data_IF_754767133377
#
_entry.id   IF_754767133377
#
_cell.length_a   1.000
_cell.length_b   1.000
_cell.length_c   1.000
_cell.angle_alpha   90.00
_cell.angle_beta   90.00
_cell.angle_gamma   90.00
#
_symmetry.space_group_name_H-M   'P 1'
#
loop_
_entity.id
_entity.type
_entity.pdbx_description
1 polymer ?
#
# COMPACT_ATOMS: atom_id res chain seq x y z
N UNK A 1 -47.39 -58.53 25.89
CA UNK A 1 -45.91 -58.67 25.08
C UNK A 1 -45.79 -57.99 23.43
N UNK A 2 -47.04 -57.47 23.01
CA UNK A 2 -47.26 -57.27 21.69
C UNK A 2 -46.88 -55.74 22.34
N UNK A 3 -46.90 -54.80 22.55
CA UNK A 3 -46.80 -53.41 22.67
C UNK A 3 -45.11 -52.64 23.09
N UNK A 4 -44.46 -53.85 23.90
CA UNK A 4 -43.16 -53.86 24.28
C UNK A 4 -42.38 -54.46 23.19
N UNK A 5 -42.50 -55.50 21.98
CA UNK A 5 -42.11 -55.77 20.70
C UNK A 5 -42.11 -54.20 20.02
N UNK A 6 -43.22 -53.48 19.78
CA UNK A 6 -43.72 -52.62 18.94
C UNK A 6 -42.60 -51.45 18.97
N UNK A 7 -42.50 -51.31 20.46
CA UNK A 7 -41.58 -50.06 21.11
C UNK A 7 -40.02 -50.72 20.91
N UNK A 8 -39.01 -51.34 20.98
CA UNK A 8 -37.82 -52.40 20.72
C UNK A 8 -38.00 -52.29 19.52
N UNK A 9 -38.77 -52.21 18.42
CA UNK A 9 -38.97 -52.28 17.01
C UNK A 9 -38.44 -50.93 16.48
N UNK A 10 -39.32 -50.52 17.23
CA UNK A 10 -39.28 -48.76 16.71
C UNK A 10 -37.72 -48.11 17.08
N UNK A 11 -37.09 -48.86 18.17
CA UNK A 11 -36.08 -48.06 18.80
C UNK A 11 -34.75 -48.94 17.89
N UNK A 12 -35.25 -50.03 17.46
CA UNK A 12 -33.80 -50.45 16.72
C UNK A 12 -33.98 -49.71 15.27
N UNK A 13 -35.46 -49.88 14.59
CA UNK A 13 -35.59 -48.72 13.23
C UNK A 13 -34.85 -47.71 13.28
N UNK A 14 -34.67 -46.50 14.22
CA UNK A 14 -34.46 -45.57 14.34
C UNK A 14 -33.21 -45.41 14.71
N UNK A 15 -32.67 -46.47 15.66
CA UNK A 15 -31.08 -46.89 15.71
C UNK A 15 -30.46 -46.75 14.75
N UNK A 16 -31.03 -47.78 13.46
CA UNK A 16 -30.64 -48.19 11.95
C UNK A 16 -30.98 -46.68 11.18
N UNK A 17 -31.71 -45.73 11.14
CA UNK A 17 -31.61 -44.93 10.30
C UNK A 17 -30.84 -43.84 10.79
N UNK A 18 -30.45 -43.74 12.15
CA UNK A 18 -29.29 -42.64 13.20
C UNK A 18 -28.12 -42.88 11.99
N UNK A 19 -27.94 -44.49 12.15
CA UNK A 19 -26.35 -44.77 12.01
C UNK A 19 -26.17 -45.06 10.14
N UNK A 20 -27.65 -44.76 9.56
CA UNK A 20 -27.14 -45.05 7.81
C UNK A 20 -26.96 -43.23 7.53
N UNK A 21 -27.60 -42.71 8.43
CA UNK A 21 -27.23 -41.10 8.26
C UNK A 21 -25.64 -40.31 8.60
N UNK A 22 -24.76 -41.36 9.71
CA UNK A 22 -23.79 -41.24 9.65
C UNK A 22 -22.76 -41.83 8.70
N UNK A 23 -23.31 -42.52 8.21
CA UNK A 23 -22.11 -43.41 6.93
C UNK A 23 -22.55 -42.59 5.45
N UNK A 24 -22.60 -41.24 5.10
CA UNK A 24 -22.52 -40.69 4.21
C UNK A 24 -20.94 -40.76 3.92
N UNK A 25 -20.43 -40.98 2.74
CA UNK A 25 -19.47 -40.79 2.29
C UNK A 25 -19.17 -39.24 2.06
N UNK A 26 -18.06 -38.78 2.63
CA UNK A 26 -18.34 -37.41 2.54
C UNK A 26 -16.75 -37.22 0.86
N UNK A 27 -17.95 -37.51 -0.06
CA UNK A 27 -16.51 -37.16 -1.28
C UNK A 27 -15.96 -36.18 -0.97
N UNK A 28 -14.57 -35.80 -0.53
CA UNK A 28 -14.14 -34.23 -0.58
C UNK A 28 -13.33 -34.23 -2.02
N UNK A 29 -14.76 -33.56 -2.44
CA UNK A 29 -14.58 -32.44 -3.63
C UNK A 29 -13.16 -31.66 -3.54
N UNK A 30 -12.48 -32.73 -4.70
CA UNK A 30 -10.71 -32.08 -4.82
C UNK A 30 -10.62 -30.78 -5.23
N UNK A 31 -10.31 -30.13 -3.94
CA UNK A 31 -10.01 -28.37 -4.20
C UNK A 31 -9.78 -28.21 -5.86
N UNK A 32 -10.24 -27.18 -6.65
CA UNK A 32 -10.03 -26.84 -8.00
C UNK A 32 -8.87 -26.08 -7.77
N UNK A 33 -7.48 -26.28 -8.52
CA UNK A 33 -6.41 -25.50 -8.50
C UNK A 33 -6.32 -24.42 -8.81
N UNK A 34 -6.39 -23.55 -8.44
CA UNK A 34 -6.83 -21.58 -8.92
C UNK A 34 -5.75 -20.56 -8.97
N UNK A 35 -5.44 -19.84 -9.86
CA UNK A 35 -4.81 -18.56 -9.37
C UNK A 35 -5.54 -17.55 -8.76
N UNK A 36 -5.05 -16.72 -7.75
CA UNK A 36 -5.85 -15.55 -7.35
C UNK A 36 -6.47 -14.15 -8.54
N UNK A 37 -5.95 -14.32 -9.27
CA UNK A 37 -5.92 -13.31 -11.00
C UNK A 37 -5.39 -14.10 -12.13
N UNK A 38 -6.19 -14.06 -13.21
CA UNK A 38 -5.78 -14.13 -14.31
C UNK A 38 -5.29 -13.31 -15.78
N UNK A 39 -6.16 -12.41 -14.99
CA UNK A 39 -5.56 -10.90 -15.68
C UNK A 39 -5.01 -9.69 -14.78
N UNK A 40 -4.38 -8.81 -15.05
CA UNK A 40 -3.91 -7.98 -13.97
C UNK A 40 -2.80 -6.97 -14.60
N UNK A 41 -3.55 -5.44 -14.42
CA UNK A 41 -2.87 -4.42 -15.01
C UNK A 41 -2.08 -3.91 -13.87
N UNK A 42 -0.71 -3.71 -13.95
CA UNK A 42 0.15 -3.21 -12.98
C UNK A 42 0.90 -1.62 -13.32
N UNK A 43 1.62 -0.95 -12.16
CA UNK A 43 2.54 0.43 -12.96
C UNK A 43 4.10 -0.14 -13.11
N UNK A 44 4.48 0.39 -13.95
CA UNK A 44 6.28 -0.10 -13.48
C UNK A 44 6.54 -0.07 -12.18
N UNK A 45 7.49 -0.70 -12.02
CA UNK A 45 8.01 -0.59 -9.94
C UNK A 45 7.10 -1.44 -9.57
N UNK A 46 5.82 -1.52 -9.92
CA UNK A 46 5.01 -2.21 -8.93
C UNK A 46 5.25 -3.53 -8.50
N UNK A 47 4.58 -4.25 -7.18
CA UNK A 47 4.64 -5.73 -7.36
C UNK A 47 3.81 -6.24 -6.87
N UNK A 48 3.06 -7.35 -7.12
CA UNK A 48 2.02 -8.24 -6.98
C UNK A 48 2.45 -9.81 -6.51
N UNK A 49 2.32 -10.01 -5.79
CA UNK A 49 1.69 -12.03 -5.27
C UNK A 49 0.81 -12.59 -5.74
N UNK A 50 1.24 -13.56 -6.96
CA UNK A 50 0.01 -14.53 -7.41
C UNK A 50 0.29 -15.87 -6.38
N UNK A 51 -1.39 -15.92 -5.90
CA UNK A 51 -1.20 -17.42 -5.28
C UNK A 51 -2.43 -18.23 -5.58
N UNK A 52 -1.48 -19.70 -5.80
CA UNK A 52 -2.00 -20.77 -5.77
C UNK A 52 -2.59 -21.25 -4.75
N UNK A 53 -4.41 -21.47 -4.92
CA UNK A 53 -4.64 -22.17 -4.13
C UNK A 53 -5.11 -23.86 -4.33
N UNK A 54 -5.46 -24.92 -3.59
CA UNK A 54 -6.02 -26.09 -3.89
C UNK A 54 -5.06 -27.36 -4.26
N UNK A 55 -3.94 -26.72 -3.63
CA UNK A 55 -3.06 -27.71 -3.97
C UNK A 55 -1.73 -27.73 -2.93
N UNK A 56 -0.78 -28.77 -2.70
CA UNK A 56 -0.01 -28.48 -1.56
C UNK A 56 1.12 -29.06 -2.71
N UNK A 57 1.19 -29.43 -4.17
CA UNK A 57 2.30 -29.45 -4.90
C UNK A 57 3.14 -28.14 -5.03
N UNK A 58 4.38 -28.58 -5.26
CA UNK A 58 5.27 -27.51 -5.54
C UNK A 58 4.58 -26.83 -6.74
N UNK A 59 5.15 -24.97 -6.85
CA UNK A 59 4.65 -24.58 -7.89
C UNK A 59 5.74 -23.98 -8.61
N UNK A 60 6.12 -24.20 -9.81
CA UNK A 60 7.08 -23.49 -10.99
C UNK A 60 6.37 -22.29 -11.31
N UNK A 61 7.60 -20.65 -11.31
CA UNK A 61 6.93 -19.51 -12.10
C UNK A 61 7.29 -19.68 -13.57
N UNK A 62 7.20 -19.17 -14.04
CA UNK A 62 7.64 -18.56 -15.74
C UNK A 62 7.14 -17.13 -15.93
N UNK A 63 7.77 -16.69 -16.86
CA UNK A 63 7.10 -15.62 -17.52
C UNK A 63 7.40 -15.60 -18.93
N UNK A 64 6.29 -15.10 -19.80
CA UNK A 64 7.08 -14.98 -21.65
C UNK A 64 8.40 -13.74 -21.58
N UNK A 65 8.29 -13.10 -20.84
CA UNK A 65 9.07 -12.00 -21.24
C UNK A 65 9.57 -11.01 -19.63
N UNK A 66 10.82 -11.82 -18.78
CA UNK A 66 11.20 -11.28 -17.86
C UNK A 66 11.60 -9.87 -17.76
N UNK A 67 11.68 -9.55 -18.75
CA UNK A 67 12.65 -7.84 -19.09
C UNK A 67 11.13 -7.27 -19.06
N UNK A 68 9.55 -7.10 -19.08
CA UNK A 68 8.41 -6.82 -19.11
C UNK A 68 7.96 -6.67 -17.42
N UNK A 69 8.02 -8.47 -17.13
CA UNK A 69 7.41 -8.63 -16.18
C UNK A 69 8.35 -9.95 -15.19
N UNK A 70 9.05 -9.63 -14.29
CA UNK A 70 9.77 -11.14 -14.03
C UNK A 70 8.87 -11.57 -12.75
N UNK A 71 8.40 -12.81 -12.45
CA UNK A 71 8.31 -13.65 -11.69
C UNK A 71 9.39 -14.70 -10.56
N UNK A 72 9.11 -14.30 -8.84
CA UNK A 72 10.01 -15.34 -8.59
C UNK A 72 9.05 -15.58 -7.42
N UNK A 73 8.47 -17.00 -6.49
CA UNK A 73 7.71 -17.61 -6.18
C UNK A 73 6.43 -16.74 -5.91
N UNK A 74 5.97 -16.42 -7.39
CA UNK A 74 4.59 -15.98 -7.20
C UNK A 74 4.38 -14.64 -6.92
N UNK A 75 6.12 -13.80 -6.58
CA UNK A 75 6.21 -12.54 -6.67
C UNK A 75 6.22 -11.85 -7.66
N UNK A 76 5.43 -11.63 -8.55
CA UNK A 76 5.82 -10.39 -9.72
C UNK A 76 6.19 -9.23 -9.60
N UNK A 77 7.01 -9.01 -10.17
CA UNK A 77 7.57 -7.42 -10.49
C UNK A 77 7.19 -6.90 -12.12
N UNK A 78 6.67 -5.37 -11.99
CA UNK A 78 6.47 -4.89 -12.96
C UNK A 78 7.89 -3.65 -13.07
N UNK A 79 8.24 -4.19 -14.71
CA UNK A 79 9.50 -3.57 -14.96
C UNK A 79 9.56 -2.53 -16.26
N UNK A 80 9.00 -2.84 -17.05
CA UNK A 80 8.66 -2.13 -18.35
C UNK A 80 7.50 -1.98 -18.88
N UNK A 81 6.90 -1.39 -19.50
CA UNK A 81 5.57 -0.97 -20.50
C UNK A 81 5.43 -1.98 -21.25
N UNK A 82 4.86 -2.68 -21.27
CA UNK A 82 4.40 -3.88 -22.35
C UNK A 82 3.55 -5.04 -21.48
N UNK A 83 3.02 -5.94 -22.21
CA UNK A 83 2.48 -6.99 -21.73
C UNK A 83 3.20 -8.40 -21.87
N UNK A 84 2.95 -9.01 -20.82
CA UNK A 84 4.43 -11.00 -20.67
C UNK A 84 2.48 -11.48 -19.57
N UNK A 85 2.83 -12.68 -20.06
CA UNK A 85 2.13 -13.79 -19.41
C UNK A 85 3.02 -14.93 -18.14
N UNK A 86 2.51 -14.29 -16.77
CA UNK A 86 2.95 -15.49 -15.97
C UNK A 86 2.14 -16.87 -15.86
N UNK A 87 3.36 -17.74 -15.93
CA UNK A 87 2.77 -19.14 -15.82
C UNK A 87 3.15 -19.53 -14.56
N UNK A 88 2.28 -20.51 -14.09
CA UNK A 88 2.22 -21.31 -12.43
C UNK A 88 1.64 -22.51 -13.15
N UNK A 89 3.06 -23.44 -13.14
CA UNK A 89 3.29 -24.61 -13.45
C UNK A 89 2.92 -25.76 -12.27
N UNK A 90 1.79 -26.64 -12.42
CA UNK A 90 1.68 -27.77 -10.95
C UNK A 90 1.85 -28.87 -11.75
N UNK A 91 2.51 -29.68 -11.72
CA UNK A 91 3.15 -30.94 -12.52
C UNK A 91 2.67 -30.68 -14.15
N UNK A 92 1.74 -31.04 -14.31
CA UNK A 92 1.35 -31.15 -15.62
C UNK A 92 0.43 -29.71 -16.09
N UNK A 93 -0.58 -29.40 -15.11
CA UNK A 93 -1.32 -28.61 -14.91
C UNK A 93 -0.61 -27.14 -15.32
N UNK A 94 -1.20 -26.59 -15.91
CA UNK A 94 -0.91 -25.10 -16.27
C UNK A 94 -1.98 -23.81 -16.05
N UNK A 95 -1.65 -22.94 -15.20
CA UNK A 95 -2.22 -21.94 -15.01
C UNK A 95 -1.57 -20.44 -15.29
N UNK A 96 -2.12 -19.84 -15.79
CA UNK A 96 -1.64 -18.45 -16.84
C UNK A 96 -2.47 -16.92 -16.05
N UNK A 97 -1.27 -16.58 -15.84
CA UNK A 97 -2.08 -14.53 -15.69
C UNK A 97 -2.04 -13.49 -16.89
N UNK A 98 -2.03 -13.32 -17.69
CA UNK A 98 -2.12 -11.97 -18.44
C UNK A 98 -1.33 -10.89 -17.48
N UNK A 99 -0.09 -10.12 -17.88
CA UNK A 99 0.14 -8.91 -16.87
C UNK A 99 0.04 -7.93 -18.17
N UNK A 100 -0.41 -6.90 -18.06
CA UNK A 100 -0.48 -5.79 -18.36
C UNK A 100 0.20 -4.60 -17.98
N UNK A 101 1.78 -3.75 -18.46
CA UNK A 101 2.24 -3.07 -17.80
C UNK A 101 2.02 -1.73 -18.30
N UNK A 102 1.54 -0.79 -17.39
CA UNK A 102 1.73 0.71 -17.79
C UNK A 102 2.65 1.52 -17.13
N UNK A 103 2.89 3.09 -17.16
CA UNK A 103 3.69 4.01 -16.95
C UNK A 103 2.51 5.32 -17.27
N UNK A 104 2.52 5.24 -15.91
CA UNK A 104 1.56 6.80 -15.75
C UNK A 104 1.93 7.81 -15.18
N UNK A 105 3.26 7.81 -14.86
CA UNK A 105 4.20 9.05 -14.31
C UNK A 105 3.78 10.29 -15.49
N UNK A 106 3.24 10.20 -16.68
CA UNK A 106 3.13 11.67 -17.50
C UNK A 106 2.07 11.91 -17.31
N UNK A 107 0.73 11.22 -16.95
CA UNK A 107 -0.34 11.70 -16.24
C UNK A 107 -0.04 12.88 -15.33
N UNK A 108 0.90 13.14 -14.37
CA UNK A 108 1.52 14.05 -13.75
C UNK A 108 2.04 15.50 -14.12
N UNK A 109 2.72 15.57 -15.42
CA UNK A 109 3.20 16.26 -16.31
C UNK A 109 2.00 17.68 -16.56
N UNK A 110 0.65 17.44 -17.00
CA UNK A 110 -0.53 18.33 -16.62
C UNK A 110 -0.42 18.93 -14.89
N UNK A 111 -0.33 18.21 -14.18
CA UNK A 111 -0.58 18.62 -12.43
C UNK A 111 0.72 19.62 -12.45
N UNK A 112 1.84 19.16 -12.83
CA UNK A 112 3.07 20.47 -12.89
C UNK A 112 3.14 21.50 -13.76
N UNK A 113 2.35 21.85 -14.93
CA UNK A 113 2.16 22.68 -15.68
C UNK A 113 1.04 23.82 -15.10
N UNK A 114 -0.04 23.06 -14.16
CA UNK A 114 -1.26 24.19 -14.31
C UNK A 114 -1.47 24.17 -12.45
N UNK A 115 0.10 23.50 -11.53
CA UNK A 115 0.02 23.83 -10.24
C UNK A 115 0.31 25.04 -10.00
N UNK A 116 1.44 25.74 -10.55
CA UNK A 116 2.41 27.15 -10.45
C UNK A 116 3.34 26.67 -9.25
N UNK A 117 3.57 25.07 -8.99
CA UNK A 117 4.56 24.76 -8.24
C UNK A 117 5.81 24.66 -9.05
N UNK A 118 7.11 25.18 -7.91
CA UNK A 118 8.25 25.47 -8.34
C UNK A 118 9.00 24.20 -8.38
N UNK A 119 8.64 22.82 -7.69
CA UNK A 119 9.04 22.00 -7.61
C UNK A 119 8.28 20.67 -6.76
N UNK A 120 9.28 19.84 -7.14
CA UNK A 120 8.22 18.57 -7.17
C UNK A 120 9.10 17.11 -6.81
N UNK A 121 8.40 16.34 -5.74
CA UNK A 121 9.22 15.12 -5.66
C UNK A 121 8.46 13.97 -6.14
N UNK A 122 9.00 12.31 -6.17
CA UNK A 122 7.88 11.59 -7.23
C UNK A 122 8.33 10.29 -5.56
N UNK A 123 7.26 10.20 -5.02
CA UNK A 123 7.35 9.10 -3.97
C UNK A 123 6.75 7.84 -3.74
N UNK A 124 6.85 6.38 -4.05
CA UNK A 124 5.44 5.90 -3.85
C UNK A 124 5.58 5.46 -2.36
N UNK A 125 4.61 6.39 -2.34
CA UNK A 125 3.37 5.93 -0.96
C UNK A 125 2.02 5.08 -0.72
N UNK A 126 1.99 5.17 -1.51
CA UNK A 126 1.00 3.91 -1.62
C UNK A 126 0.85 2.18 -2.75
N UNK A 127 2.53 2.40 -2.72
CA UNK A 127 2.83 0.99 -2.93
C UNK A 127 2.42 0.85 -3.94
N UNK A 128 2.05 1.33 -4.62
CA UNK A 128 0.96 0.83 -6.53
C UNK A 128 2.19 0.62 -7.85
N UNK A 129 3.64 0.96 -7.10
CA UNK A 129 4.59 1.07 -8.08
C UNK A 129 5.04 2.46 -8.69
N UNK A 130 3.42 3.45 -8.99
CA UNK A 130 3.70 4.93 -9.59
C UNK A 130 4.03 5.71 -8.38
N UNK A 131 5.25 6.74 -8.30
CA UNK A 131 5.11 7.28 -7.22
C UNK A 131 4.05 8.36 -7.44
N UNK A 132 3.69 8.58 -6.07
CA UNK A 132 2.84 9.78 -5.88
C UNK A 132 3.88 10.87 -6.30
N UNK A 133 2.93 12.08 -6.72
CA UNK A 133 3.72 13.37 -7.07
C UNK A 133 3.13 14.48 -5.82
N UNK A 134 4.21 14.91 -5.18
CA UNK A 134 4.39 16.21 -4.17
C UNK A 134 4.52 17.51 -4.79
N UNK A 135 4.03 18.13 -4.88
CA UNK A 135 4.40 19.43 -5.35
C UNK A 135 4.53 20.58 -4.27
N UNK A 136 5.75 21.71 -4.48
CA UNK A 136 5.47 22.63 -3.48
C UNK A 136 5.76 24.08 -4.23
N UNK A 137 5.26 25.01 -3.84
CA UNK A 137 5.12 26.42 -4.58
C UNK A 137 6.49 27.00 -4.11
N UNK A 138 7.44 26.38 -3.43
CA UNK A 138 8.67 27.08 -3.48
C UNK A 138 10.01 25.99 -2.84
N UNK A 139 10.98 26.30 -3.32
CA UNK A 139 12.07 25.78 -3.28
C UNK A 139 13.14 25.95 -1.94
N UNK A 140 12.45 26.76 -1.03
CA UNK A 140 13.34 27.41 0.09
C UNK A 140 12.28 27.03 1.76
N UNK A 141 11.94 28.13 2.26
CA UNK A 141 11.38 27.88 3.46
C UNK A 141 9.74 27.50 3.01
N UNK A 142 9.46 26.17 3.03
CA UNK A 142 7.95 25.85 2.08
C UNK A 142 7.03 25.91 3.53
N UNK A 143 6.40 26.30 2.62
CA UNK A 143 4.64 26.24 3.64
C UNK A 143 3.59 25.55 3.34
N UNK A 144 3.59 24.88 2.02
CA UNK A 144 2.43 23.80 1.92
C UNK A 144 3.34 22.55 0.99
N UNK A 145 3.09 21.44 1.01
CA UNK A 145 3.04 20.44 0.16
C UNK A 145 1.87 19.82 -0.75
N UNK A 146 1.51 20.06 -1.67
CA UNK A 146 0.31 19.48 -2.46
C UNK A 146 0.66 18.15 -2.90
N UNK A 147 0.08 17.24 -2.49
CA UNK A 147 0.34 15.66 -2.90
C UNK A 147 -1.28 14.95 -3.54
N UNK A 148 -0.85 14.46 -4.74
CA UNK A 148 -1.33 13.28 -6.12
C UNK A 148 -0.74 12.29 -6.14
N UNK A 149 -2.24 11.37 -6.59
CA UNK A 149 -2.08 9.84 -6.61
C UNK A 149 -2.50 9.82 -8.28
N UNK A 150 -2.49 8.35 -8.26
CA UNK A 150 -3.26 8.11 -9.63
C UNK A 150 -3.85 6.81 -8.91
N UNK A 151 -5.62 7.14 -9.24
CA UNK A 151 -6.15 6.08 -9.59
C UNK A 151 -7.13 5.74 -10.53
N UNK A 152 -7.10 4.49 -10.83
CA UNK A 152 -7.57 3.98 -12.07
C UNK A 152 -7.33 5.21 -13.82
N UNK A 153 -6.26 5.44 -13.36
CA UNK A 153 -5.35 6.08 -14.84
C UNK A 153 -5.96 7.39 -14.66
N UNK A 154 -6.22 7.72 -13.50
CA UNK A 154 -6.71 9.67 -13.29
C UNK A 154 -5.59 10.15 -12.26
N UNK A 155 -5.36 11.25 -12.30
CA UNK A 155 -4.56 11.76 -11.22
C UNK A 155 -5.70 12.46 -10.17
N UNK A 156 -5.62 11.96 -8.98
CA UNK A 156 -6.47 12.75 -7.69
C UNK A 156 -5.17 12.98 -6.79
N UNK A 157 -5.77 14.65 -6.47
CA UNK A 157 -5.40 15.36 -5.12
C UNK A 157 -5.62 14.55 -4.47
N UNK A 158 -4.90 14.16 -3.68
CA UNK A 158 -4.87 13.39 -2.05
C UNK A 158 -4.96 14.71 -1.04
N UNK A 159 -4.18 15.42 -1.05
CA UNK A 159 -4.64 16.29 0.13
C UNK A 159 -2.96 17.24 0.20
N UNK A 160 -3.24 17.66 1.47
CA UNK A 160 -2.16 18.93 1.68
C UNK A 160 -1.53 18.02 2.59
N UNK A 161 0.27 18.38 2.79
CA UNK A 161 0.96 18.73 3.89
C UNK A 161 1.72 19.69 4.20
N UNK A 162 0.83 20.28 5.45
CA UNK A 162 0.24 21.70 6.18
C UNK A 162 0.03 21.67 7.54
N UNK A 163 0.61 22.53 8.22
CA UNK A 163 -0.14 23.13 9.45
C UNK A 163 0.49 24.38 9.63
N UNK A 164 -0.49 24.97 10.89
CA UNK A 164 0.22 25.83 11.63
C UNK A 164 1.31 26.20 12.09
N UNK A 165 2.46 27.34 11.40
CA UNK A 165 3.65 27.59 12.33
C UNK A 165 4.63 26.29 12.09
N UNK A 166 4.35 26.21 10.87
CA UNK A 166 5.59 24.79 9.92
C UNK A 166 6.58 25.51 8.96
N UNK A 167 7.77 25.98 9.68
CA UNK A 167 8.33 26.86 9.23
C UNK A 167 9.86 25.69 9.10
N UNK A 168 10.64 25.99 7.85
CA UNK A 168 11.94 25.19 7.78
C UNK A 168 11.85 23.69 7.58
N UNK A 169 10.41 23.59 7.17
CA UNK A 169 10.11 22.12 6.79
C UNK A 169 11.38 21.12 5.89
N UNK A 170 11.30 19.68 6.77
CA UNK A 170 12.47 18.86 6.01
C UNK A 170 11.43 17.93 5.87
N UNK A 171 11.40 17.53 4.41
CA UNK A 171 10.06 16.43 3.89
C UNK A 171 10.78 15.21 3.59
N UNK A 172 10.93 14.07 4.02
CA UNK A 172 11.21 12.28 4.01
C UNK A 172 10.51 11.74 3.88
N UNK A 173 11.00 10.30 3.27
CA UNK A 173 10.15 9.13 2.99
C UNK A 173 10.24 7.65 4.36
N UNK A 174 9.20 8.47 4.75
CA UNK A 174 9.11 7.03 6.29
C UNK A 174 9.28 5.68 5.58
N UNK A 175 10.24 4.64 5.22
CA UNK A 175 10.09 3.65 4.32
C UNK A 175 9.10 2.63 5.36
N UNK A 176 9.32 2.84 6.90
CA UNK A 176 8.38 1.53 7.88
C UNK A 176 6.77 1.72 6.94
N UNK A 177 6.36 3.02 7.42
CA UNK A 177 4.98 3.58 7.05
C UNK A 177 4.46 3.73 5.40
N UNK A 178 5.61 3.91 4.79
CA UNK A 178 5.58 4.25 2.93
C UNK A 178 4.31 5.54 3.43
N UNK A 179 4.80 6.54 4.06
CA UNK A 179 4.43 7.80 4.28
C UNK A 179 5.29 8.93 3.70
N UNK A 180 4.78 10.03 4.05
CA UNK A 180 5.48 11.62 4.01
C UNK A 180 5.58 11.55 5.41
N UNK A 181 7.04 11.92 5.99
CA UNK A 181 7.46 12.58 7.32
C UNK A 181 8.02 14.10 6.88
N UNK A 182 7.46 14.80 7.82
CA UNK A 182 7.92 16.17 7.58
C UNK A 182 8.23 16.66 9.24
N UNK A 183 9.58 17.36 9.59
CA UNK A 183 9.71 17.98 10.41
C UNK A 183 10.11 19.32 9.93
N UNK A 184 10.07 20.05 11.33
CA UNK A 184 9.75 21.70 11.09
C UNK A 184 10.52 22.02 11.97
N UNK A 185 10.52 23.09 12.26
CA UNK A 185 10.68 24.90 13.24
C UNK A 185 9.70 25.54 13.52
N UNK A 186 9.62 25.95 14.44
CA UNK A 186 8.54 27.13 14.74
C UNK A 186 8.99 28.48 14.94
N UNK A 187 9.10 29.40 14.71
CA UNK A 187 9.47 30.74 14.70
C UNK A 187 9.13 31.51 15.55
N UNK A 188 9.41 32.18 16.64
CA UNK A 188 9.13 33.04 17.69
C UNK A 188 8.89 32.46 19.12
N UNK A 189 8.64 30.81 18.66
CA UNK A 189 8.01 30.18 20.20
C UNK A 189 8.76 29.59 20.74
N UNK A 190 9.89 28.91 20.11
CA UNK A 190 10.77 27.54 20.31
C UNK A 190 10.21 26.52 20.38
N UNK A 191 9.95 25.81 19.49
CA UNK A 191 9.73 24.61 19.24
C UNK A 191 9.90 24.10 18.12
N UNK A 192 9.76 22.46 18.04
CA UNK A 192 10.27 21.53 16.91
C UNK A 192 8.97 20.85 17.22
N UNK A 193 8.48 19.94 15.35
CA UNK A 193 7.53 19.15 15.42
C UNK A 193 7.83 18.43 14.07
N UNK A 194 7.22 17.27 14.06
CA UNK A 194 7.30 16.17 13.46
C UNK A 194 5.86 15.76 13.05
N UNK A 195 5.71 15.00 11.59
CA UNK A 195 4.39 14.71 11.67
C UNK A 195 4.50 13.24 10.21
N UNK A 196 3.64 12.58 10.18
CA UNK A 196 3.83 11.22 9.64
C UNK A 196 2.33 11.37 8.75
N UNK A 197 2.43 11.73 7.15
CA UNK A 197 0.89 11.36 6.40
C UNK A 197 1.14 9.96 5.58
N UNK A 198 0.03 9.22 5.44
CA UNK A 198 0.06 7.88 5.16
C UNK A 198 -1.55 8.16 3.94
N UNK A 199 -1.31 7.57 3.05
CA UNK A 199 -2.68 7.60 2.08
C UNK A 199 -3.35 6.32 2.49
N UNK A 200 -4.66 6.42 3.37
CA UNK A 200 -5.73 6.02 3.09
C UNK A 200 -6.73 6.02 1.78
N UNK A 201 -6.62 4.91 1.27
CA UNK A 201 -6.93 5.15 -0.24
C UNK A 201 -6.79 5.73 -1.23
N UNK A 202 -7.27 6.59 -1.50
CA UNK A 202 -6.51 8.41 -2.35
C UNK A 202 -6.31 9.68 -1.24
N UNK A 203 -6.97 9.23 -0.39
CA UNK A 203 -7.01 10.69 0.71
C UNK A 203 -5.27 10.27 2.06
N UNK A 204 -4.62 11.70 1.71
CA UNK A 204 -3.56 11.97 2.57
C UNK A 204 -4.42 11.84 3.90
N UNK A 205 -3.66 11.28 4.78
CA UNK A 205 -4.07 11.42 6.27
C UNK A 205 -2.91 11.31 7.15
N UNK A 206 -2.73 12.34 8.18
CA UNK A 206 -1.85 12.28 9.04
C UNK A 206 -2.32 11.42 10.07
N UNK A 207 -1.24 10.60 10.27
CA UNK A 207 -1.34 9.33 11.38
C UNK A 207 -1.08 9.64 12.10
N UNK A 208 0.48 10.50 12.76
CA UNK A 208 1.22 10.25 13.93
C UNK A 208 1.62 12.16 13.96
N UNK A 209 1.56 12.94 15.03
CA UNK A 209 2.66 14.19 14.93
C UNK A 209 3.04 14.09 16.45
N UNK A 210 4.31 14.65 16.63
CA UNK A 210 4.74 15.05 17.41
C UNK A 210 5.28 16.96 17.83
N UNK A 211 5.25 17.44 18.65
CA UNK A 211 5.59 18.78 18.89
C UNK A 211 5.94 18.53 20.60
N UNK A 212 7.35 19.26 20.28
CA UNK A 212 7.98 20.04 21.71
C UNK A 212 8.43 21.51 21.31
N UNK A 213 8.28 21.76 22.79
CA UNK A 213 8.92 23.51 22.91
C UNK A 213 8.71 24.11 24.17
N UNK A 214 9.22 24.73 24.83
CA UNK A 214 9.29 25.87 26.11
C UNK A 214 8.28 24.94 27.01
N UNK A 215 7.10 25.12 26.74
CA UNK A 215 5.59 24.37 27.54
C UNK A 215 5.40 23.13 27.24
N UNK A 216 6.63 22.00 26.92
CA UNK A 216 6.23 20.82 27.00
C UNK A 216 6.18 20.22 25.84
N UNK A 217 5.60 19.00 26.07
CA UNK A 217 5.84 17.67 24.71
C UNK A 217 4.82 17.26 24.72
N UNK A 218 4.50 17.19 23.27
CA UNK A 218 2.64 16.83 22.92
C UNK A 218 2.89 15.61 21.39
N UNK A 219 1.90 14.56 21.58
CA UNK A 219 1.31 13.68 20.71
C UNK A 219 -0.08 13.66 20.29
N UNK A 220 0.15 13.15 18.78
CA UNK A 220 -1.32 12.71 18.71
C UNK A 220 -1.60 12.35 17.43
N UNK A 221 -2.55 11.74 16.99
CA UNK A 221 -2.74 11.33 15.28
C UNK A 221 -2.51 12.68 14.75
N UNK A 222 -3.29 13.73 14.74
CA UNK A 222 -2.89 14.90 13.71
C UNK A 222 -3.07 16.62 15.31
N UNK A 223 -3.22 17.81 13.94
CA UNK A 223 -2.97 18.72 14.84
C UNK A 223 -4.43 18.84 16.44
N UNK A 224 -5.40 18.50 15.87
CA UNK A 224 -6.55 18.75 16.60
C UNK A 224 -6.88 17.62 17.63
N UNK A 225 -5.90 16.26 17.34
CA UNK A 225 -5.66 15.43 18.52
C UNK A 225 -4.77 15.34 19.60
N UNK A 226 -3.65 16.32 19.27
CA UNK A 226 -2.60 16.25 20.19
C UNK A 226 -2.44 16.32 21.66
N UNK A 227 -1.97 15.82 22.31
CA UNK A 227 -1.88 15.60 24.03
C UNK A 227 -0.90 15.77 24.48
N UNK A 228 -0.69 16.90 26.01
CA UNK A 228 0.43 16.66 26.18
C UNK A 228 1.01 15.31 27.38
N UNK A 229 2.18 15.34 27.22
CA UNK A 229 3.15 13.92 27.38
C UNK A 229 4.19 14.30 28.51
N UNK A 230 4.72 12.93 28.91
CA UNK A 230 6.29 13.08 29.55
C UNK A 230 6.69 12.85 28.29
N UNK A 231 8.10 13.44 29.13
CA UNK A 231 9.77 13.73 27.75
C UNK A 231 10.03 12.05 27.53
N UNK A 232 9.75 11.33 28.42
CA UNK A 232 9.52 9.44 28.37
C UNK A 232 8.88 9.31 27.35
N UNK A 233 7.34 9.09 27.32
CA UNK A 233 6.35 9.03 26.25
C UNK A 233 7.05 9.11 24.86
N UNK A 234 7.25 11.24 25.22
CA UNK A 234 7.16 11.60 23.74
C UNK A 234 8.68 11.01 22.74
N UNK A 235 9.79 11.07 23.64
CA UNK A 235 10.59 9.88 23.33
C UNK A 235 10.50 8.62 21.88
N UNK A 236 9.81 8.28 22.78
CA UNK A 236 9.05 6.60 22.74
C UNK A 236 8.08 6.66 21.59
N UNK A 237 7.51 8.04 21.67
CA UNK A 237 6.32 8.29 20.20
C UNK A 237 7.20 8.26 18.88
N UNK A 238 8.48 9.32 19.08
CA UNK A 238 9.00 9.79 17.78
C UNK A 238 9.99 8.16 17.39
N UNK A 239 10.85 7.77 18.61
CA UNK A 239 11.18 6.84 17.58
C UNK A 239 10.48 5.52 17.13
N UNK A 240 9.13 5.45 17.56
CA UNK A 240 8.08 4.57 16.94
C UNK A 240 7.82 5.46 15.64
N UNK A 241 7.55 6.26 15.74
CA UNK A 241 6.32 7.30 14.28
C UNK A 241 7.77 7.55 13.42
N UNK A 242 8.09 8.38 13.69
CA UNK A 242 9.50 9.32 13.20
C UNK A 242 10.97 8.83 12.22
N UNK A 243 11.34 7.42 12.80
CA UNK A 243 12.64 6.45 12.60
C UNK A 243 12.38 6.03 11.28
N UNK A 244 13.42 5.61 10.73
CA UNK A 244 13.27 5.18 9.07
C UNK A 244 13.19 5.66 8.00
N UNK A 245 13.39 6.95 8.13
CA UNK A 245 13.26 8.10 7.04
C UNK A 245 14.35 8.08 5.96
N UNK A 246 14.28 8.27 4.86
CA UNK A 246 14.99 8.44 3.41
C UNK A 246 14.83 9.81 2.92
N UNK A 247 16.09 10.65 2.60
CA UNK A 247 16.13 11.55 2.24
C UNK A 247 15.57 11.08 0.45
N UNK A 248 14.82 11.65 0.17
CA UNK A 248 14.33 12.12 -1.64
C UNK A 248 14.71 13.06 -2.46
N UNK A 249 15.16 13.20 -3.14
CA UNK A 249 15.47 13.97 -4.13
C UNK A 249 13.98 14.94 -4.85
N UNK A 250 14.50 16.59 -4.60
CA UNK A 250 13.37 17.22 -4.87
C UNK A 250 13.88 18.37 -6.33
N UNK A 251 12.94 17.94 -7.34
CA UNK A 251 13.59 18.85 -8.57
C UNK A 251 13.23 19.64 -8.85
N UNK A 252 13.27 20.68 -9.48
CA UNK A 252 13.40 22.21 -9.89
C UNK A 252 12.11 21.25 -11.09
N UNK A 253 10.56 21.93 -11.03
CA UNK A 253 9.72 21.85 -12.11
C UNK A 253 10.39 22.60 -13.57
N UNK A 254 11.07 21.97 -14.24
CA UNK A 254 11.75 22.29 -15.33
C UNK A 254 11.22 22.02 -16.51
N UNK A 255 10.78 21.64 -17.59
CA UNK A 255 10.66 21.02 -18.43
C UNK A 255 11.60 20.24 -19.04
N UNK A 256 12.94 19.77 -18.68
CA UNK A 256 13.90 18.74 -18.57
C UNK A 256 13.65 18.34 -17.85
N UNK A 257 13.29 18.87 -16.14
CA UNK A 257 12.94 17.73 -14.84
C UNK A 257 12.01 16.69 -15.90
N UNK A 258 11.00 17.19 -15.77
CA UNK A 258 9.51 16.37 -16.54
C UNK A 258 9.95 15.92 -17.11
N UNK A 259 10.41 16.22 -18.85
CA UNK A 259 10.89 15.47 -19.09
C UNK A 259 11.89 13.69 -18.96
N UNK A 260 12.58 14.09 -17.97
CA UNK A 260 13.98 12.74 -17.46
C UNK A 260 12.96 11.78 -16.55
N UNK A 261 12.22 12.81 -15.58
CA UNK A 261 11.09 12.13 -14.38
C UNK A 261 9.92 11.22 -14.71
N UNK A 262 9.25 11.81 -15.48
CA UNK A 262 7.57 11.13 -15.99
C UNK A 262 7.48 10.57 -17.31
N UNK A 263 9.02 10.48 -18.02
CA UNK A 263 9.14 10.26 -19.68
C UNK A 263 8.96 8.86 -19.39
#
# INVERSE_FOLDING_TARGET
MKKQLKKHFSFIIAVLMVISLIIIPRTAQAASVKLNKTKLTMNVGGVYHLKVSGTNKKVTWSSTDSKVASVSSGKVKAKKTGTATITAKIGSKKLKCQIKIKDQRALYEKVLLQSGGKCFYLMDIDRNGTPDLIVSSNRGVIVDYSVYTIKNGKVIYAGQCSGKGMNYQILQYNTHYNGIHISWWTNGVGGSGSALWTLSGSKLVSTSRAYCSVVGFQTGKDEQHMKNVSQTSFNSYCDKHFRNCKQYTMWSNTSENRIKHLK
#
